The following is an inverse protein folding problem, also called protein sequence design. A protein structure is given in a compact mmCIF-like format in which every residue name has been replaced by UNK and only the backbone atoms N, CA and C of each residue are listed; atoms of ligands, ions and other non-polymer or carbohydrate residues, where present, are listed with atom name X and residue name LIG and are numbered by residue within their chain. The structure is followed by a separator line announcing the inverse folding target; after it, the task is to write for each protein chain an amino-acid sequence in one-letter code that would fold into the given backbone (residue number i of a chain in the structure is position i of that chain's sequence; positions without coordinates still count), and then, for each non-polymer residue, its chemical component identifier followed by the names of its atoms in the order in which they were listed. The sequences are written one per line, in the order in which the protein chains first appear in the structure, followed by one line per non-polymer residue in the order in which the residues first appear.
data_IF_786112231748
#
_entry.id   IF_786112231748
#
_cell.length_a   1.000
_cell.length_b   1.000
_cell.length_c   1.000
_cell.angle_alpha   90.00
_cell.angle_beta   90.00
_cell.angle_gamma   90.00
#
_symmetry.space_group_name_H-M   'P 1'
#
loop_
_entity.id
_entity.type
_entity.pdbx_description
1 polymer ?
#
# COMPACT_ATOMS: atom_id res chain seq x y z
N UNK A 1 11.89 18.19 -24.35
CA UNK A 1 11.28 18.80 -23.21
C UNK A 1 11.47 19.36 -22.05
N UNK A 2 12.26 19.90 -21.53
CA UNK A 2 12.60 19.79 -19.88
C UNK A 2 11.63 20.62 -19.07
N UNK A 3 10.70 19.70 -18.54
CA UNK A 3 9.86 20.71 -17.23
C UNK A 3 10.29 21.64 -16.67
N UNK A 4 10.10 22.99 -16.57
CA UNK A 4 10.18 23.64 -16.18
C UNK A 4 9.79 23.49 -14.47
N UNK A 5 10.49 22.73 -13.95
CA UNK A 5 10.28 22.48 -12.61
C UNK A 5 10.09 24.05 -11.59
N UNK A 6 8.82 24.40 -11.15
CA UNK A 6 8.79 26.04 -10.59
C UNK A 6 9.76 26.10 -9.66
N UNK A 7 10.42 26.93 -9.53
CA UNK A 7 11.26 26.93 -8.86
C UNK A 7 11.39 26.49 -7.14
N UNK A 8 9.89 26.84 -6.34
CA UNK A 8 9.43 26.31 -4.98
C UNK A 8 9.32 25.12 -5.00
N UNK A 9 9.03 24.68 -6.02
CA UNK A 9 9.00 22.97 -6.45
C UNK A 9 11.01 22.53 -5.80
N UNK A 10 11.81 22.55 -6.98
CA UNK A 10 12.84 22.42 -6.79
C UNK A 10 13.62 22.80 -5.35
N UNK A 11 13.51 23.83 -4.72
CA UNK A 11 14.18 23.86 -3.53
C UNK A 11 13.26 23.23 -2.13
N UNK A 12 12.27 22.68 -2.63
CA UNK A 12 11.46 21.75 -1.92
C UNK A 12 12.23 19.75 -2.11
N UNK A 13 12.41 19.72 -3.54
CA UNK A 13 13.05 18.50 -3.56
C UNK A 13 14.90 18.86 -2.74
N UNK A 14 15.51 19.52 -2.90
CA UNK A 14 16.73 20.10 -2.77
C UNK A 14 16.54 19.53 -1.30
N UNK A 15 15.24 20.33 -0.29
CA UNK A 15 15.63 20.49 1.22
C UNK A 15 15.23 19.00 2.16
N UNK A 16 14.54 17.70 0.97
CA UNK A 16 14.48 16.95 1.56
C UNK A 16 15.33 15.72 1.29
N UNK A 17 16.07 15.40 2.03
CA UNK A 17 17.32 14.95 2.10
C UNK A 17 17.02 13.67 2.95
N UNK A 18 17.88 12.30 3.02
CA UNK A 18 17.90 11.12 3.35
C UNK A 18 17.83 10.97 4.90
N UNK A 19 18.79 12.09 4.93
CA UNK A 19 18.92 12.07 6.85
C UNK A 19 17.99 13.23 7.22
N UNK A 20 17.48 13.96 6.62
CA UNK A 20 15.95 14.98 6.89
C UNK A 20 15.22 13.74 7.62
N UNK A 21 14.74 12.51 6.74
CA UNK A 21 13.71 11.65 7.20
C UNK A 21 14.10 11.04 8.34
N UNK A 22 15.67 10.26 8.66
CA UNK A 22 15.89 10.10 9.97
C UNK A 22 15.72 10.73 10.67
N UNK A 23 16.23 11.93 10.98
CA UNK A 23 16.52 12.92 11.72
C UNK A 23 14.66 13.28 11.99
N UNK A 24 14.00 13.38 10.98
CA UNK A 24 12.70 13.89 11.48
C UNK A 24 11.88 12.56 12.15
N UNK A 25 12.08 11.54 11.47
CA UNK A 25 11.63 10.38 12.48
C UNK A 25 12.05 10.22 13.86
N UNK A 26 13.45 10.42 14.07
CA UNK A 26 14.05 10.43 15.38
C UNK A 26 13.12 10.99 16.25
N UNK A 27 13.02 12.66 15.71
CA UNK A 27 12.43 13.34 17.00
C UNK A 27 10.70 13.30 17.11
N UNK A 28 10.33 12.50 16.21
CA UNK A 28 9.15 11.72 16.38
C UNK A 28 9.37 10.82 17.45
N UNK A 29 9.65 10.13 17.18
CA UNK A 29 9.52 8.65 17.67
C UNK A 29 10.27 9.29 19.37
N UNK A 30 11.36 10.21 19.70
CA UNK A 30 11.80 10.32 20.66
C UNK A 30 10.90 10.37 21.98
N UNK A 31 9.89 10.69 21.96
CA UNK A 31 8.99 10.56 22.81
C UNK A 31 8.56 9.10 23.11
N UNK A 32 9.13 8.19 22.70
CA UNK A 32 8.98 6.22 22.68
C UNK A 32 9.90 5.80 23.22
N UNK A 33 10.41 4.24 23.08
CA UNK A 33 11.76 3.90 23.64
C UNK A 33 13.01 4.06 22.48
N UNK A 34 13.24 4.78 21.39
CA UNK A 34 13.80 5.27 20.44
C UNK A 34 14.80 6.76 20.49
N UNK A 35 15.28 6.65 21.55
CA UNK A 35 16.31 7.86 22.19
C UNK A 35 17.33 8.46 20.88
N UNK A 36 18.04 7.83 20.12
CA UNK A 36 18.71 7.97 19.23
C UNK A 36 18.18 8.16 17.74
N UNK A 37 19.26 8.60 16.69
CA UNK A 37 19.15 8.28 15.57
C UNK A 37 18.88 6.90 14.74
N UNK A 38 17.47 7.19 13.98
CA UNK A 38 17.01 6.21 14.09
C UNK A 38 17.46 5.43 12.57
N UNK A 39 18.09 4.14 12.71
CA UNK A 39 18.20 3.13 11.40
C UNK A 39 17.35 3.11 10.32
N UNK A 40 17.83 2.39 8.90
CA UNK A 40 16.66 2.16 8.34
C UNK A 40 16.13 0.93 8.67
N UNK A 41 16.71 0.39 9.23
CA UNK A 41 15.73 -0.89 9.89
C UNK A 41 14.74 -0.62 11.09
N UNK A 42 15.14 0.27 11.72
CA UNK A 42 14.30 0.94 13.20
C UNK A 42 12.88 1.51 11.71
N UNK A 43 13.43 2.76 10.56
CA UNK A 43 12.33 3.65 9.25
C UNK A 43 11.81 2.10 8.72
N UNK A 44 11.92 1.00 8.55
CA UNK A 44 11.16 -0.19 7.76
C UNK A 44 10.06 -0.18 9.37
N UNK A 45 10.63 -0.49 10.41
CA UNK A 45 10.10 -1.36 11.60
C UNK A 45 9.20 -0.10 11.63
N UNK A 46 9.27 1.33 11.64
CA UNK A 46 8.17 2.61 12.47
C UNK A 46 7.53 3.15 11.16
N UNK A 47 7.92 2.88 9.83
CA UNK A 47 7.64 3.54 8.67
C UNK A 47 7.07 2.98 7.21
N UNK A 48 7.21 1.65 8.07
CA UNK A 48 7.12 0.37 6.31
C UNK A 48 8.32 0.75 5.26
N UNK A 49 9.33 1.46 5.48
CA UNK A 49 9.62 1.44 4.44
C UNK A 49 11.34 2.66 4.54
N UNK A 50 12.40 2.44 4.41
CA UNK A 50 13.93 3.13 4.35
C UNK A 50 13.22 4.50 3.61
N UNK A 51 14.52 5.36 4.75
CA UNK A 51 14.80 6.91 4.18
C UNK A 51 14.58 7.16 3.24
N UNK A 52 15.66 6.79 2.11
CA UNK A 52 15.51 6.50 0.57
C UNK A 52 14.35 6.72 -0.04
N UNK A 53 13.73 5.58 0.47
CA UNK A 53 11.82 5.30 -0.30
C UNK A 53 11.35 6.49 0.00
N UNK A 54 10.99 7.05 1.33
CA UNK A 54 10.60 7.63 1.89
C UNK A 54 10.77 9.38 1.05
N UNK A 55 12.07 9.40 0.69
CA UNK A 55 12.08 10.70 0.10
C UNK A 55 11.70 10.47 -1.44
N UNK A 56 12.15 9.42 -2.11
CA UNK A 56 11.52 9.54 -3.59
C UNK A 56 10.00 9.76 -3.37
N UNK A 57 9.15 8.69 -2.43
CA UNK A 57 7.85 8.80 -2.82
C UNK A 57 7.25 10.51 -2.35
N UNK A 58 8.30 11.01 -0.94
CA UNK A 58 8.06 12.64 -1.07
C UNK A 58 8.06 13.64 -2.44
N UNK A 59 9.07 13.05 -3.08
CA UNK A 59 9.66 14.02 -4.19
C UNK A 59 8.57 13.74 -5.02
N UNK A 60 7.52 12.24 -5.12
CA UNK A 60 6.63 11.80 -6.32
C UNK A 60 5.38 12.77 -6.06
N UNK A 61 5.02 12.88 -4.27
CA UNK A 61 3.80 13.69 -4.25
C UNK A 61 4.42 15.17 -4.55
N UNK A 62 5.45 15.41 -4.50
CA UNK A 62 5.91 17.15 -4.52
C UNK A 62 5.53 16.87 -5.74
N UNK A 63 6.11 16.55 -6.78
CA UNK A 63 5.63 16.87 -8.38
C UNK A 63 4.28 16.23 -8.55
N UNK A 64 3.47 15.79 -7.63
CA UNK A 64 2.49 15.24 -8.27
C UNK A 64 1.30 16.51 -7.50
N UNK A 65 1.95 17.65 -7.27
CA UNK A 65 1.42 18.93 -6.61
C UNK A 65 0.63 18.97 -5.22
N UNK A 66 1.68 18.55 -4.38
CA UNK A 66 1.58 18.32 -2.81
C UNK A 66 1.75 19.64 -2.09
N UNK A 67 0.54 20.42 -1.75
CA UNK A 67 0.89 21.45 -1.18
C UNK A 67 2.09 22.19 -0.59
N UNK A 68 2.39 23.63 -0.70
CA UNK A 68 3.62 23.55 -0.27
C UNK A 68 4.09 23.85 1.25
N UNK A 69 3.17 23.86 1.81
CA UNK A 69 3.12 23.90 3.72
C UNK A 69 3.10 22.54 3.60
N UNK A 70 3.00 21.59 3.30
CA UNK A 70 3.32 19.91 3.52
C UNK A 70 4.77 19.51 3.72
N UNK A 71 5.17 18.83 4.98
CA UNK A 71 6.46 18.99 5.04
C UNK A 71 6.54 17.23 5.64
N UNK A 72 8.15 16.57 5.13
CA UNK A 72 8.21 15.32 5.27
C UNK A 72 7.56 14.94 6.80
N UNK A 73 7.69 15.20 7.37
CA UNK A 73 6.85 15.12 8.90
C UNK A 73 5.39 14.73 8.77
N UNK A 74 4.33 15.16 7.90
CA UNK A 74 3.32 14.87 7.92
C UNK A 74 3.16 13.35 6.79
N UNK A 75 4.34 13.43 6.08
CA UNK A 75 4.02 12.43 5.32
C UNK A 75 4.36 11.14 6.68
N UNK A 76 5.76 10.90 7.43
CA UNK A 76 6.11 10.09 7.97
C UNK A 76 4.69 9.95 9.30
N UNK A 77 3.99 10.99 9.71
CA UNK A 77 2.50 11.05 10.44
C UNK A 77 1.46 10.22 9.72
N UNK A 78 1.69 10.25 8.23
CA UNK A 78 0.58 9.85 7.59
C UNK A 78 1.34 7.93 7.92
N UNK A 79 2.51 7.78 7.26
CA UNK A 79 3.26 5.77 7.68
C UNK A 79 2.81 5.53 8.85
N UNK A 80 3.38 6.00 9.71
CA UNK A 80 2.86 5.66 11.08
C UNK A 80 1.40 5.45 11.46
N UNK A 81 0.98 6.47 11.16
CA UNK A 81 -0.69 6.51 11.80
C UNK A 81 -1.49 5.02 11.04
N UNK A 82 -1.00 4.19 9.50
CA UNK A 82 -1.31 3.83 8.86
C UNK A 82 -0.75 1.96 9.57
N UNK A 83 0.45 2.15 9.88
CA UNK A 83 1.06 1.00 10.11
C UNK A 83 1.06 0.33 11.99
N UNK A 84 0.66 1.55 12.36
CA UNK A 84 0.44 1.51 14.14
C UNK A 84 -1.19 1.55 14.67
N UNK A 85 -2.04 2.53 13.63
CA UNK A 85 -3.26 2.60 13.62
C UNK A 85 -3.50 2.85 15.60
N UNK A 86 -2.58 3.96 16.22
CA UNK A 86 -2.87 4.17 17.39
C UNK A 86 -3.76 5.03 17.95
N UNK A 87 -4.02 4.87 19.37
CA UNK A 87 -5.52 5.46 19.60
C UNK A 87 -4.77 6.95 19.92
N UNK A 88 -6.15 7.54 20.13
CA UNK A 88 -5.98 8.96 20.16
C UNK A 88 -5.48 9.74 20.74
N UNK A 89 -5.25 9.31 22.19
CA UNK A 89 -4.53 9.56 23.38
C UNK A 89 -3.06 9.66 23.06
N UNK A 90 -2.72 8.32 22.85
CA UNK A 90 -0.97 7.78 22.50
C UNK A 90 -0.91 9.12 21.30
N UNK A 91 -1.59 8.86 19.98
CA UNK A 91 -1.52 10.14 19.10
C UNK A 91 -0.82 11.62 19.22
N UNK A 92 -1.86 12.01 19.91
CA UNK A 92 -1.61 13.30 20.51
C UNK A 92 -0.36 13.52 21.48
N UNK A 93 -0.32 12.87 22.00
CA UNK A 93 1.24 12.56 23.14
C UNK A 93 2.45 12.47 21.67
N UNK A 94 2.44 11.60 21.27
CA UNK A 94 3.20 11.30 20.06
C UNK A 94 3.84 12.68 19.26
N UNK A 95 2.41 12.65 18.22
CA UNK A 95 2.59 13.95 17.56
C UNK A 95 3.05 15.30 18.04
N UNK A 96 3.02 15.82 19.59
CA UNK A 96 2.53 16.75 20.21
C UNK A 96 1.64 18.03 19.74
N UNK A 97 0.93 17.47 19.05
CA UNK A 97 -0.13 18.28 18.33
C UNK A 97 -1.91 17.89 18.30
N UNK A 98 -2.80 18.57 18.35
CA UNK A 98 -4.15 18.53 18.34
C UNK A 98 -4.34 17.34 17.31
N UNK A 99 -5.39 16.49 17.78
CA UNK A 99 -6.04 14.90 16.71
C UNK A 99 -6.59 16.07 15.58
N UNK A 100 -7.12 16.80 15.48
CA UNK A 100 -7.62 17.76 14.71
C UNK A 100 -6.60 18.08 13.49
N UNK A 101 -5.37 18.94 13.85
CA UNK A 101 -4.27 19.58 13.64
C UNK A 101 -4.03 17.88 12.44
N UNK A 102 -3.10 17.09 13.64
CA UNK A 102 -2.92 15.84 12.75
C UNK A 102 -3.51 15.44 11.37
N UNK A 103 -4.74 15.28 12.16
CA UNK A 103 -6.03 14.78 11.02
C UNK A 103 -6.01 15.38 9.67
N UNK A 104 -6.10 17.17 9.78
CA UNK A 104 -5.57 18.38 8.70
C UNK A 104 -4.63 17.56 7.74
N UNK A 105 -3.56 17.10 8.03
CA UNK A 105 -2.18 16.86 7.13
C UNK A 105 -2.43 15.51 6.53
N UNK A 106 -2.68 14.65 7.71
CA UNK A 106 -3.02 13.50 7.48
C UNK A 106 -4.12 12.99 5.92
N UNK A 107 -4.92 14.20 6.26
CA UNK A 107 -6.11 13.70 4.67
C UNK A 107 -4.99 14.25 3.57
N UNK A 108 -4.33 15.85 3.81
CA UNK A 108 -4.03 16.07 2.61
C UNK A 108 -2.56 15.23 1.93
N UNK A 109 -1.76 14.30 2.74
CA UNK A 109 -1.07 13.71 2.03
C UNK A 109 -1.87 12.61 1.47
N UNK A 110 -3.03 11.98 2.45
CA UNK A 110 -3.64 10.93 1.59
C UNK A 110 -4.16 10.78 0.27
N UNK A 111 -4.69 12.37 0.41
CA UNK A 111 -5.13 12.81 -1.28
C UNK A 111 -3.98 12.78 -2.26
N UNK A 112 -2.85 13.36 -1.81
CA UNK A 112 -1.56 13.28 -2.95
C UNK A 112 -1.34 11.94 -3.01
N UNK A 113 -1.02 11.19 -2.32
CA UNK A 113 -0.45 9.53 -2.60
C UNK A 113 -2.25 8.79 -3.32
N UNK A 114 -3.17 9.51 -3.13
CA UNK A 114 -4.31 9.12 -4.23
C UNK A 114 -4.01 9.64 -5.50
N UNK A 115 -3.33 10.76 -6.11
CA UNK A 115 -2.85 11.30 -7.45
C UNK A 115 -2.22 9.81 -7.78
N UNK A 116 -0.96 9.07 -7.41
CA UNK A 116 -0.39 8.62 -7.79
C UNK A 116 -0.80 7.19 -8.11
N UNK A 117 -2.30 6.79 -7.64
CA UNK A 117 -2.95 5.67 -8.06
C UNK A 117 -4.85 6.05 -8.69
N UNK A 118 -5.15 6.48 -9.89
CA UNK A 118 -6.36 6.99 -10.58
C UNK A 118 -7.33 5.98 -9.68
N UNK A 119 -8.81 6.35 -8.45
CA UNK A 119 -9.60 6.18 -9.18
C UNK A 119 -10.85 6.12 -7.85
N UNK A 120 -12.21 6.35 -7.93
CA UNK A 120 -13.33 6.14 -7.36
C UNK A 120 -13.59 6.59 -6.15
N UNK A 121 -14.34 7.26 -4.59
CA UNK A 121 -15.46 7.88 -4.76
C UNK A 121 -16.01 6.99 -3.44
N UNK A 122 -17.11 7.15 -2.80
CA UNK A 122 -18.00 7.13 -1.34
C UNK A 122 -19.30 6.76 -1.16
N UNK A 123 -19.75 6.29 -0.48
CA UNK A 123 -20.61 5.44 -0.09
C UNK A 123 -20.96 5.48 2.08
N UNK A 124 -21.73 6.08 3.09
CA UNK A 124 -21.26 6.22 4.48
C UNK A 124 -22.76 5.36 4.93
N UNK A 125 -22.28 4.42 5.92
CA UNK A 125 -23.25 3.94 7.35
C UNK A 125 -22.61 3.01 8.41
N UNK A 126 -23.31 2.97 9.04
CA UNK A 126 -23.06 1.76 10.29
C UNK A 126 -24.10 0.64 9.73
N UNK A 127 -23.49 -0.56 10.11
CA UNK A 127 -24.45 -1.97 9.56
C UNK A 127 -24.68 -2.85 10.81
N UNK A 128 -26.13 -2.98 10.78
CA UNK A 128 -26.11 -4.41 11.47
C UNK A 128 -25.85 -5.85 11.09
N UNK A 129 -25.38 -6.71 11.34
CA UNK A 129 -24.85 -7.80 10.76
C UNK A 129 -25.28 -8.41 9.44
N UNK A 130 -24.48 -8.11 8.19
CA UNK A 130 -24.86 -8.41 7.12
C UNK A 130 -23.37 -9.20 6.43
N UNK A 131 -24.32 -10.83 6.01
CA UNK A 131 -23.68 -11.29 5.52
C UNK A 131 -22.96 -10.73 4.03
N UNK A 132 -23.01 -9.95 3.10
CA UNK A 132 -22.62 -9.23 2.44
C UNK A 132 -21.38 -8.88 2.97
N UNK A 133 -20.77 -8.32 3.88
CA UNK A 133 -19.65 -7.93 4.77
C UNK A 133 -19.25 -9.29 5.68
N UNK A 134 -19.53 -10.27 6.09
CA UNK A 134 -19.35 -11.24 6.60
C UNK A 134 -18.33 -12.02 5.71
N UNK A 135 -16.80 -12.41 6.23
CA UNK A 135 -15.74 -12.94 5.70
C UNK A 135 -15.48 -14.31 6.20
N UNK A 136 -15.90 -15.12 5.62
CA UNK A 136 -15.06 -16.72 6.05
C UNK A 136 -13.76 -16.71 6.74
N UNK A 137 -13.26 -16.64 6.16
CA UNK A 137 -11.46 -16.32 6.59
C UNK A 137 -11.40 -15.44 8.13
N UNK A 138 -12.22 -14.77 8.32
CA UNK A 138 -12.30 -13.92 9.92
C UNK A 138 -13.74 -14.44 11.07
N UNK A 139 -14.37 -14.82 10.22
CA UNK A 139 -16.08 -15.14 10.88
C UNK A 139 -16.37 -13.83 11.40
N UNK A 140 -16.63 -12.67 10.62
CA UNK A 140 -16.62 -11.48 11.02
C UNK A 140 -16.86 -10.35 10.03
N UNK A 141 -17.30 -9.54 9.89
CA UNK A 141 -17.27 -7.99 8.89
C UNK A 141 -15.58 -8.06 8.21
N UNK A 142 -15.80 -8.04 6.96
CA UNK A 142 -14.60 -7.94 6.76
C UNK A 142 -14.37 -7.09 5.07
N UNK A 143 -13.17 -6.21 4.71
CA UNK A 143 -13.26 -5.84 3.37
C UNK A 143 -12.02 -6.66 2.59
N UNK A 144 -11.91 -6.55 1.68
CA UNK A 144 -11.75 -7.83 0.17
C UNK A 144 -10.42 -6.77 -0.57
N UNK A 145 -10.15 -6.84 -1.06
CA UNK A 145 -9.19 -6.46 -1.92
C UNK A 145 -8.41 -7.44 -3.00
N UNK A 146 -8.66 -6.90 -4.30
CA UNK A 146 -7.55 -7.78 -5.50
C UNK A 146 -6.11 -6.99 -5.81
N UNK A 147 -5.71 -7.79 -5.85
CA UNK A 147 -4.78 -7.46 -6.44
C UNK A 147 -3.80 -8.07 -7.45
N UNK A 148 -3.05 -7.77 -8.41
CA UNK A 148 -2.45 -8.76 -9.71
C UNK A 148 -0.78 -8.24 -10.23
N UNK A 149 -0.37 -9.07 -9.95
CA UNK A 149 1.26 -9.00 -9.92
C UNK A 149 1.38 -8.82 -11.15
N UNK A 150 2.76 -7.99 -12.02
CA UNK A 150 3.46 -8.71 -12.99
C UNK A 150 3.87 -10.31 -13.12
N UNK A 151 4.08 -11.24 -13.57
CA UNK A 151 4.89 -12.42 -13.45
C UNK A 151 6.43 -12.03 -13.43
N UNK A 152 6.83 -11.15 -14.32
CA UNK A 152 8.18 -10.97 -14.81
C UNK A 152 8.72 -9.62 -13.85
N UNK A 153 8.47 -8.80 -13.86
CA UNK A 153 8.89 -7.72 -12.52
C UNK A 153 8.60 -7.79 -11.20
N UNK A 154 7.16 -8.47 -11.03
CA UNK A 154 6.74 -8.75 -9.35
C UNK A 154 6.29 -7.19 -9.05
N UNK A 155 5.98 -6.20 -9.74
CA UNK A 155 5.23 -5.30 -9.58
C UNK A 155 3.83 -5.33 -9.29
N UNK A 156 3.25 -4.61 -8.49
CA UNK A 156 1.74 -4.65 -8.03
C UNK A 156 1.60 -3.62 -9.63
N UNK A 157 0.97 -4.67 -10.20
CA UNK A 157 0.35 -3.37 -11.92
C UNK A 157 -1.52 -3.18 -11.72
N UNK A 158 -2.14 -4.09 -10.61
CA UNK A 158 -3.54 -3.84 -10.63
C UNK A 158 -4.21 -4.08 -9.14
N UNK A 159 -4.96 -3.01 -8.81
CA UNK A 159 -5.39 -2.85 -7.63
C UNK A 159 -7.08 -2.96 -7.43
N UNK A 160 -7.93 -3.40 -6.88
CA UNK A 160 -9.04 -3.44 -6.59
C UNK A 160 -9.93 -3.67 -5.42
N UNK A 161 -10.76 -2.67 -5.29
CA UNK A 161 -11.59 -2.72 -4.11
C UNK A 161 -11.44 -1.50 -3.22
N UNK A 162 -12.03 -1.00 -2.32
CA UNK A 162 -12.43 -2.25 -1.81
C UNK A 162 -13.97 -2.94 -1.47
N UNK A 163 -14.37 -3.88 -1.63
CA UNK A 163 -15.10 -5.11 -1.73
C UNK A 163 -15.85 -5.52 -0.06
N UNK A 164 -16.69 -5.60 0.10
CA UNK A 164 -17.65 -6.27 0.75
C UNK A 164 -17.37 -7.56 0.79
N UNK A 165 -16.52 -8.48 1.77
CA UNK A 165 -15.61 -9.62 1.71
C UNK A 165 -16.75 -10.97 1.62
N UNK A 166 -17.81 -10.99 1.84
CA UNK A 166 -18.80 -12.03 1.50
C UNK A 166 -19.71 -11.91 0.52
N UNK A 167 -19.83 -10.27 -0.10
CA UNK A 167 -20.77 -10.33 -1.59
C UNK A 167 -19.71 -10.52 -3.21
N UNK A 168 -18.44 -10.36 -2.20
CA UNK A 168 -16.87 -10.42 -3.75
C UNK A 168 -16.12 -11.30 -3.32
N UNK A 169 -16.36 -12.94 -3.54
CA UNK A 169 -15.82 -13.97 -3.79
C UNK A 169 -14.71 -13.90 -4.57
N UNK A 170 -13.60 -14.36 -4.94
CA UNK A 170 -12.39 -14.02 -5.64
C UNK A 170 -12.36 -13.96 -6.69
N UNK A 171 -12.88 -14.83 -7.32
CA UNK A 171 -13.31 -15.36 -8.59
C UNK A 171 -14.76 -14.48 -9.24
N UNK A 172 -15.13 -13.60 -8.47
CA UNK A 172 -16.18 -12.71 -8.64
C UNK A 172 -15.01 -11.33 -9.36
N UNK A 173 -14.20 -10.98 -8.19
CA UNK A 173 -13.36 -9.46 -8.44
C UNK A 173 -12.56 -9.88 -9.67
N UNK A 174 -12.26 -11.69 -10.03
CA UNK A 174 -11.28 -11.51 -11.21
C UNK A 174 -12.18 -11.23 -12.32
N UNK A 175 -13.26 -11.89 -12.64
CA UNK A 175 -14.36 -11.92 -13.41
C UNK A 175 -14.47 -10.92 -13.57
N UNK A 176 -14.96 -9.79 -13.13
CA UNK A 176 -15.56 -8.66 -13.37
C UNK A 176 -14.24 -7.33 -13.45
N UNK A 177 -13.19 -7.42 -12.66
CA UNK A 177 -12.62 -6.64 -12.18
C UNK A 177 -10.52 -6.56 -13.16
N UNK A 178 -10.59 -7.97 -13.81
CA UNK A 178 -8.87 -8.40 -14.10
C UNK A 178 -9.53 -8.44 -15.50
N UNK A 179 -10.11 -9.68 -15.75
CA UNK A 179 -10.99 -10.33 -17.13
C UNK A 179 -10.76 -9.05 -18.38
N UNK A 180 -11.61 -7.77 -17.67
CA UNK A 180 -11.56 -6.56 -18.85
C UNK A 180 -10.53 -6.18 -18.87
N UNK A 181 -9.50 -6.02 -18.19
CA UNK A 181 -8.11 -5.19 -18.35
C UNK A 181 -7.19 -5.95 -18.98
N UNK A 182 -7.69 -7.68 -19.34
CA UNK A 182 -6.25 -8.43 -19.85
C UNK A 182 -6.22 -7.69 -21.71
N UNK A 183 -5.23 -8.07 -22.12
CA UNK A 183 -5.09 -7.70 -23.78
C UNK A 183 -5.31 -9.34 -24.28
N UNK A 184 -6.20 -8.67 -25.64
CA UNK A 184 -6.61 -10.06 -26.18
C UNK A 184 -4.97 -11.42 -26.19
N UNK A 185 -5.78 -12.47 -25.79
CA UNK A 185 -5.18 -13.66 -25.60
C UNK A 185 -3.76 -13.58 -24.29
N UNK A 186 -4.13 -12.99 -23.17
CA UNK A 186 -3.25 -12.86 -22.17
C UNK A 186 -3.78 -13.32 -21.00
N UNK A 187 -3.07 -14.41 -20.75
CA UNK A 187 -3.06 -15.73 -19.47
C UNK A 187 -2.56 -15.25 -18.03
N UNK A 188 -3.33 -15.32 -17.32
CA UNK A 188 -2.94 -15.30 -15.88
C UNK A 188 -2.68 -16.05 -14.73
N UNK A 189 -1.76 -16.23 -13.94
CA UNK A 189 -1.16 -18.03 -13.17
C UNK A 189 -2.75 -17.18 -12.02
N UNK A 190 -3.25 -18.11 -11.70
CA UNK A 190 -3.56 -17.86 -10.38
C UNK A 190 -4.05 -19.48 -9.79
N UNK A 191 -4.33 -19.62 -8.86
CA UNK A 191 -4.82 -20.57 -7.50
C UNK A 191 -6.10 -22.02 -8.11
N UNK A 192 -5.93 -23.16 -8.22
CA UNK A 192 -7.07 -23.76 -8.53
C UNK A 192 -8.17 -23.27 -8.22
N UNK A 193 -8.63 -22.41 -6.95
CA UNK A 193 -9.98 -22.11 -6.79
C UNK A 193 -10.54 -21.41 -7.98
N UNK A 194 -9.88 -20.40 -8.81
CA UNK A 194 -10.40 -19.84 -10.07
C UNK A 194 -10.57 -20.20 -11.00
N UNK A 195 -11.45 -20.40 -11.73
CA UNK A 195 -12.12 -20.96 -12.67
C UNK A 195 -12.79 -20.00 -14.32
N UNK A 196 -11.47 -20.11 -15.31
CA UNK A 196 -11.68 -18.74 -16.42
C UNK A 196 -10.77 -19.19 -17.72
N UNK A 197 -11.13 -19.06 -18.57
CA UNK A 197 -10.33 -19.59 -20.12
C UNK A 197 -9.04 -18.58 -19.94
N UNK A 198 -9.45 -17.53 -19.50
CA UNK A 198 -7.89 -17.08 -19.21
C UNK A 198 -6.87 -17.32 -18.48
N UNK A 199 -7.39 -18.52 -17.25
CA UNK A 199 -6.10 -18.93 -16.44
C UNK A 199 -5.41 -19.92 -16.78
N UNK A 200 -4.04 -19.67 -16.26
CA UNK A 200 -3.64 -20.85 -15.98
C UNK A 200 -3.47 -21.76 -14.24
N UNK A 201 -3.55 -22.43 -13.96
CA UNK A 201 -3.93 -23.10 -12.80
C UNK A 201 -2.30 -23.87 -12.62
N UNK A 202 -2.16 -24.12 -11.41
CA UNK A 202 -0.94 -24.47 -10.84
C UNK A 202 -0.79 -26.05 -11.43
N UNK A 203 -1.80 -26.94 -12.24
CA UNK A 203 -1.72 -27.94 -12.49
C UNK A 203 -1.70 -28.33 -13.95
N UNK A 204 -1.36 -26.69 -14.85
CA UNK A 204 -1.54 -26.32 -16.05
C UNK A 204 0.07 -26.25 -16.39
N UNK A 205 0.51 -27.15 -16.60
CA UNK A 205 2.29 -26.97 -17.31
C UNK A 205 2.71 -28.01 -18.32
N UNK A 206 3.62 -27.79 -19.04
CA UNK A 206 3.92 -28.41 -20.04
C UNK A 206 4.97 -29.31 -19.89
N UNK A 207 6.01 -28.17 -19.01
CA UNK A 207 7.23 -29.39 -18.41
C UNK A 207 7.52 -28.84 -17.20
N UNK A 208 8.42 -29.39 -16.54
CA UNK A 208 9.13 -29.86 -14.83
C UNK A 208 9.61 -28.09 -14.98
N UNK A 209 10.25 -27.46 -15.57
CA UNK A 209 11.29 -26.28 -15.75
C UNK A 209 9.71 -24.88 -15.18
N UNK A 210 8.58 -24.89 -16.15
CA UNK A 210 7.32 -24.54 -15.66
C UNK A 210 6.58 -24.85 -14.91
N UNK A 211 6.73 -25.99 -14.27
CA UNK A 211 5.98 -26.22 -13.11
C UNK A 211 6.61 -25.36 -12.12
N UNK A 212 7.94 -25.17 -11.98
CA UNK A 212 9.13 -24.46 -11.27
C UNK A 212 8.73 -22.81 -11.40
N UNK A 213 8.48 -22.73 -12.25
CA UNK A 213 8.39 -21.27 -12.52
C UNK A 213 6.63 -20.81 -11.92
N UNK A 214 5.89 -21.42 -12.30
CA UNK A 214 4.88 -21.21 -11.59
C UNK A 214 5.02 -21.31 -9.80
N UNK A 215 5.56 -22.26 -9.31
CA UNK A 215 5.49 -21.81 -7.90
C UNK A 215 6.40 -20.93 -7.55
N UNK A 216 7.14 -20.29 -8.45
CA UNK A 216 7.75 -18.62 -8.05
C UNK A 216 7.10 -17.83 -8.01
N UNK A 217 6.36 -17.88 -9.09
CA UNK A 217 5.02 -16.88 -9.39
C UNK A 217 4.30 -16.81 -8.05
N UNK A 218 4.04 -17.96 -7.70
CA UNK A 218 3.26 -18.28 -6.29
C UNK A 218 3.58 -17.98 -5.03
N UNK A 219 4.69 -18.00 -5.21
CA UNK A 219 5.78 -17.76 -3.57
C UNK A 219 5.87 -16.26 -4.29
N UNK A 220 6.26 -15.93 -4.77
CA UNK A 220 5.85 -14.46 -5.18
C UNK A 220 5.02 -13.63 -4.97
N UNK A 221 3.92 -13.79 -5.52
CA UNK A 221 2.35 -13.22 -4.52
C UNK A 221 2.10 -13.76 -3.09
N UNK A 222 2.60 -14.59 -2.12
CA UNK A 222 2.67 -14.73 -1.22
C UNK A 222 3.59 -13.65 -0.64
N UNK A 223 4.64 -13.80 -1.36
CA UNK A 223 5.71 -13.05 -0.49
C UNK A 223 5.28 -11.23 -0.11
N UNK A 224 3.92 -10.77 -1.69
CA UNK A 224 3.79 -9.57 -1.69
C UNK A 224 2.58 -9.31 -0.72
N UNK A 225 1.99 -10.64 -0.40
CA UNK A 225 0.83 -10.24 0.94
C UNK A 225 1.39 -10.60 2.15
N UNK A 226 2.81 -11.05 1.90
CA UNK A 226 2.84 -11.22 3.75
C UNK A 226 3.30 -9.84 4.15
N UNK A 227 4.31 -8.77 2.96
CA UNK A 227 4.31 -7.35 3.19
C UNK A 227 3.73 -6.31 3.39
N UNK A 228 2.46 -6.77 2.51
CA UNK A 228 1.29 -5.71 2.38
C UNK A 228 0.82 -6.16 4.24
N UNK A 229 0.46 -7.26 4.91
CA UNK A 229 0.37 -7.51 6.26
C UNK A 229 1.33 -7.02 7.37
N UNK A 230 2.09 -6.35 7.14
CA UNK A 230 3.27 -5.29 7.67
C UNK A 230 2.41 -4.09 8.10
N UNK A 231 1.21 -3.77 7.31
CA UNK A 231 0.77 -2.48 7.61
C UNK A 231 -0.52 -3.02 8.63
N UNK A 232 -0.18 -2.17 10.21
CA UNK A 232 -1.48 -3.12 10.38
C UNK A 232 -3.14 -2.72 10.20
N UNK A 233 -3.55 -1.84 9.02
CA UNK A 233 -4.26 -1.53 8.31
C UNK A 233 -4.56 -2.62 7.58
N UNK A 234 -4.25 -3.79 7.75
CA UNK A 234 -4.49 -5.15 7.21
C UNK A 234 -5.61 -5.95 8.19
N UNK A 235 -4.51 -5.90 9.21
CA UNK A 235 -4.60 -6.92 10.39
C UNK A 235 -5.60 -6.74 11.68
N UNK A 236 -5.45 -5.16 11.88
CA UNK A 236 -6.32 -4.63 12.96
C UNK A 236 -7.66 -4.25 12.89
N UNK A 237 -8.43 -3.86 13.12
CA UNK A 237 -10.61 -3.81 13.23
C UNK A 237 -10.29 -2.36 12.91
N UNK A 238 -10.55 -2.13 11.57
CA UNK A 238 -10.88 -0.65 11.13
C UNK A 238 -12.01 -0.22 11.84
N UNK A 239 -11.67 1.09 12.09
CA UNK A 239 -13.16 1.52 13.36
C UNK A 239 -13.41 3.10 12.67
N UNK A 240 -13.01 3.52 11.31
CA UNK A 240 -13.26 4.72 10.75
C UNK A 240 -14.37 4.53 9.49
N UNK A 241 -14.65 5.28 8.93
CA UNK A 241 -15.36 5.44 7.63
C UNK A 241 -14.71 4.01 6.89
N UNK A 242 -15.32 3.07 6.10
CA UNK A 242 -15.50 2.10 5.12
C UNK A 242 -14.65 2.57 4.21
N UNK A 243 -15.18 3.71 3.22
CA UNK A 243 -14.42 3.99 2.20
C UNK A 243 -12.86 4.88 2.54
N UNK A 244 -12.46 4.95 3.63
CA UNK A 244 -11.11 5.93 3.94
C UNK A 244 -10.40 3.95 3.97
N UNK A 245 -10.54 2.96 4.53
CA UNK A 245 -9.54 1.84 4.61
C UNK A 245 -8.97 1.85 3.24
N UNK A 246 -9.84 2.08 2.07
CA UNK A 246 -8.94 2.32 0.64
C UNK A 246 -7.33 2.62 0.65
N UNK A 247 -7.51 4.22 1.38
CA UNK A 247 -6.28 4.63 1.69
C UNK A 247 -5.06 4.29 2.50
N UNK A 248 -5.79 3.22 3.05
CA UNK A 248 -4.34 2.88 4.01
C UNK A 248 -3.78 1.47 3.35
N UNK A 249 -5.08 0.73 2.69
CA UNK A 249 -4.48 0.04 1.76
C UNK A 249 -3.71 -0.15 0.61
N UNK A 250 -4.12 1.20 -0.46
CA UNK A 250 -3.25 1.41 -1.10
C UNK A 250 -1.74 2.50 -0.71
N UNK A 251 -1.88 3.13 0.20
CA UNK A 251 -0.38 3.18 0.54
C UNK A 251 0.01 2.21 0.61
N UNK A 252 0.09 1.14 1.46
CA UNK A 252 0.36 -0.12 1.34
C UNK A 252 1.01 -0.67 -0.15
N UNK A 253 -0.02 -0.84 -1.03
CA UNK A 253 0.50 -0.92 -2.29
C UNK A 253 1.96 0.11 -2.86
N UNK A 254 1.28 1.17 -3.09
CA UNK A 254 2.80 2.33 -3.11
C UNK A 254 3.74 1.95 -2.64
N UNK A 255 4.16 1.82 -1.12
CA UNK A 255 4.86 1.63 -0.71
C UNK A 255 5.70 0.10 -0.91
N UNK A 256 5.27 -0.91 -1.15
CA UNK A 256 5.25 -1.73 -1.30
C UNK A 256 6.28 -1.83 -3.18
N UNK A 257 5.92 -0.93 -4.19
CA UNK A 257 6.66 -1.04 -5.46
C UNK A 257 7.47 -0.14 -5.43
N UNK A 258 7.85 0.84 -5.09
CA UNK A 258 8.38 1.80 -4.45
C UNK A 258 9.72 1.38 -4.21
N UNK A 259 9.36 0.13 -2.96
CA UNK A 259 10.60 -0.56 -2.03
C UNK A 259 11.40 -1.59 -3.38
N UNK A 260 9.81 -2.06 -4.09
CA UNK A 260 10.49 -2.93 -5.02
C UNK A 260 11.57 -2.69 -6.30
N UNK A 261 10.87 -0.96 -6.80
CA UNK A 261 11.77 -0.44 -7.49
C UNK A 261 12.86 0.18 -7.37
N UNK A 262 13.45 0.18 -5.89
CA UNK A 262 14.76 0.50 -5.12
C UNK A 262 15.55 -0.59 -5.13
N UNK A 263 14.99 -1.71 -4.86
CA UNK A 263 15.59 -2.88 -4.33
C UNK A 263 15.33 -4.07 -5.07
N UNK A 264 14.86 -4.20 -6.27
CA UNK A 264 14.47 -5.18 -6.94
C UNK A 264 13.56 -5.99 -6.30
N UNK A 265 13.08 -7.31 -6.93
CA UNK A 265 12.57 -8.67 -6.64
C UNK A 265 13.63 -9.52 -5.78
N UNK A 266 12.72 -9.90 -4.91
CA UNK A 266 12.84 -11.18 -3.83
C UNK A 266 13.78 -12.37 -4.97
N UNK A 267 13.26 -12.50 -5.89
CA UNK A 267 13.77 -13.37 -6.43
C UNK A 267 13.23 -13.78 -7.97
N UNK A 268 13.78 -13.78 -9.10
CA UNK A 268 13.76 -13.79 -10.34
C UNK A 268 12.93 -14.75 -10.92
N UNK A 269 12.22 -14.83 -11.83
CA UNK A 269 11.04 -15.64 -12.44
C UNK A 269 10.92 -16.01 -13.79
N UNK A 270 11.74 -17.23 -14.11
CA UNK A 270 11.72 -17.42 -15.13
C UNK A 270 11.03 -18.28 -16.26
N UNK A 271 10.08 -18.32 -16.85
CA UNK A 271 9.17 -19.45 -17.59
C UNK A 271 10.16 -19.81 -18.73
#
# INVERSE_FOLDING_TARGET
MRLHVREGVARRLESASESDFKRIGSSFLSTSQYAYEISDADMIKEFSATSLVLKLLYKDLVLAGLPTASKPLHLLWWLYYTKHYPKKKMWERLSRRSYKTTKKWMHIIRKAIMVVVPDMDKKKGKYPFDECWYGHKFKKAGLRYGIATCIQTGEIVLVQGPFPAGAWPDQKIYTQHVVPKLSPGEKVEADRGYRHPTIRRPENFDCRSEKKAKGAVAGRHETINGRLKNFASLDERYRHDIKEHKYYFYTACVMYNLMHRQYGPTFDVYY
#
